data_IF_846160209802
#
_entry.id   IF_846160209802
#
_cell.length_a   1.000
_cell.length_b   1.000
_cell.length_c   1.000
_cell.angle_alpha   90.00
_cell.angle_beta   90.00
_cell.angle_gamma   90.00
#
_symmetry.space_group_name_H-M   'P 1'
#
loop_
_entity.id
_entity.type
_entity.pdbx_description
1 polymer ?
#
# COMPACT_ATOMS: atom_id res chain seq x y z
N UNK A 1 -10.49 -11.32 -3.87
CA UNK A 1 -11.14 -10.02 -2.85
C UNK A 1 -10.60 -8.85 -3.73
N UNK A 2 -11.06 -7.75 -3.56
CA UNK A 2 -11.35 -6.39 -4.08
C UNK A 2 -9.78 -5.92 -4.30
N UNK A 3 -9.31 -5.06 -4.73
CA UNK A 3 -8.39 -4.58 -5.14
C UNK A 3 -8.14 -3.17 -5.26
N UNK A 4 -7.40 -2.62 -4.17
CA UNK A 4 -7.50 -0.81 -4.18
C UNK A 4 -6.18 -0.30 -4.22
N UNK A 5 -5.56 0.85 -4.41
CA UNK A 5 -4.79 1.82 -4.96
C UNK A 5 -5.17 3.07 -4.29
N UNK A 6 -3.62 3.56 -3.08
CA UNK A 6 -4.14 4.84 -2.82
C UNK A 6 -2.80 5.68 -2.90
N UNK A 7 -3.01 6.74 -2.74
CA UNK A 7 -2.12 7.72 -3.02
C UNK A 7 -1.72 8.36 -1.67
N UNK A 8 -0.53 9.02 -1.43
CA UNK A 8 -0.17 9.77 -0.17
C UNK A 8 0.51 10.87 -0.43
N UNK A 9 1.10 11.53 0.48
CA UNK A 9 1.97 12.91 0.85
C UNK A 9 1.95 12.85 2.07
N UNK A 10 3.44 12.24 2.23
CA UNK A 10 4.18 12.12 3.29
C UNK A 10 5.58 13.27 3.57
N UNK A 11 5.45 14.27 4.46
CA UNK A 11 6.70 14.95 4.58
C UNK A 11 7.26 14.15 5.29
N UNK A 12 8.61 13.98 4.83
CA UNK A 12 9.74 13.73 5.50
C UNK A 12 9.76 12.83 5.20
N UNK A 13 9.71 11.81 4.26
CA UNK A 13 9.33 10.54 3.85
C UNK A 13 11.04 10.32 3.28
N UNK A 14 11.62 9.12 4.77
CA UNK A 14 13.40 8.35 4.11
C UNK A 14 13.09 6.94 3.81
N UNK A 15 13.87 6.95 3.28
CA UNK A 15 14.32 5.04 3.19
C UNK A 15 14.02 4.38 4.40
N UNK A 16 14.75 4.69 5.54
CA UNK A 16 14.87 4.31 6.46
C UNK A 16 13.72 3.93 7.34
N UNK A 17 12.71 4.87 6.88
CA UNK A 17 11.38 4.91 7.65
C UNK A 17 10.42 3.91 6.92
N UNK A 18 10.53 3.99 5.55
CA UNK A 18 10.01 2.76 4.91
C UNK A 18 10.22 1.41 5.30
N UNK A 19 11.39 1.31 5.13
CA UNK A 19 12.47 0.16 5.65
C UNK A 19 11.97 -0.53 6.87
N UNK A 20 11.52 0.29 7.74
CA UNK A 20 11.33 0.34 9.29
C UNK A 20 9.59 -0.51 8.95
N UNK A 21 8.59 0.54 8.72
CA UNK A 21 7.33 0.19 8.72
C UNK A 21 6.90 -1.17 7.79
N UNK A 22 7.68 -1.44 6.50
CA UNK A 22 7.04 -2.11 5.68
C UNK A 22 8.29 -3.43 5.98
N UNK A 23 9.05 -3.75 7.26
CA UNK A 23 9.67 -4.50 8.06
C UNK A 23 10.96 -5.12 7.13
N UNK A 24 11.46 -4.56 5.97
CA UNK A 24 12.56 -4.75 5.64
C UNK A 24 14.00 -5.18 6.48
N UNK A 25 14.04 -4.44 7.67
CA UNK A 25 15.37 -5.09 8.20
C UNK A 25 14.53 -5.98 9.23
N UNK A 26 13.17 -6.78 8.93
CA UNK A 26 12.92 -7.81 10.12
C UNK A 26 12.23 -9.13 9.34
N UNK A 27 12.36 -8.50 7.79
CA UNK A 27 11.75 -10.30 6.85
C UNK A 27 10.18 -10.50 7.36
N UNK A 28 9.60 -8.79 7.96
CA UNK A 28 8.40 -8.91 8.50
C UNK A 28 7.31 -9.06 7.63
N UNK A 29 7.05 -10.42 6.39
CA UNK A 29 5.50 -10.65 5.98
C UNK A 29 4.40 -10.10 6.68
N UNK A 30 4.51 -10.10 7.87
CA UNK A 30 3.55 -9.94 8.95
C UNK A 30 3.11 -8.24 8.76
N UNK A 31 3.95 -7.41 8.06
CA UNK A 31 3.64 -6.06 8.15
C UNK A 31 3.18 -5.94 6.71
N UNK A 32 3.06 -7.06 5.77
CA UNK A 32 2.41 -7.16 4.37
C UNK A 32 0.75 -7.60 4.91
N UNK A 33 0.65 -8.27 5.59
CA UNK A 33 -0.69 -9.13 6.04
C UNK A 33 -1.04 -8.62 7.40
N UNK A 34 -1.25 -7.25 7.86
CA UNK A 34 -1.83 -6.76 8.79
C UNK A 34 -2.88 -7.19 9.34
N UNK A 35 -3.81 -8.20 8.82
CA UNK A 35 -4.97 -9.02 9.60
C UNK A 35 -4.92 -10.19 7.96
N UNK A 36 -6.10 -11.06 7.75
CA UNK A 36 -6.96 -11.90 7.01
C UNK A 36 -7.27 -11.54 6.07
N UNK A 37 -7.77 -10.25 6.22
CA UNK A 37 -8.67 -9.26 5.16
C UNK A 37 -7.80 -8.36 4.78
N UNK A 38 -7.01 -8.59 4.59
CA UNK A 38 -5.87 -7.15 4.16
C UNK A 38 -4.80 -7.68 3.70
N UNK A 39 -4.11 -7.80 2.60
CA UNK A 39 -2.37 -7.88 2.12
C UNK A 39 -2.24 -6.97 1.14
N UNK A 40 -1.13 -6.37 2.21
CA UNK A 40 -0.24 -5.50 0.79
C UNK A 40 -0.02 -6.02 -0.11
N UNK A 41 0.47 -5.10 -0.79
CA UNK A 41 0.94 -5.93 -2.33
C UNK A 41 1.96 -5.34 -2.81
N UNK A 42 2.07 -4.53 -3.02
CA UNK A 42 3.20 -3.30 -3.61
C UNK A 42 3.07 -1.99 -2.63
N UNK A 43 4.49 -0.88 -2.77
CA UNK A 43 4.88 0.18 -2.39
C UNK A 43 5.87 0.60 -3.30
N UNK A 44 5.27 1.69 -3.70
CA UNK A 44 6.05 2.81 -4.53
C UNK A 44 6.78 3.81 -3.81
N UNK A 45 7.60 4.67 -3.58
CA UNK A 45 7.92 5.85 -3.39
C UNK A 45 9.26 6.56 -3.96
N UNK A 46 8.37 7.45 -3.72
CA UNK A 46 8.84 8.78 -4.20
C UNK A 46 9.32 10.07 -2.87
N UNK A 47 10.81 9.55 -2.47
CA UNK A 47 11.17 10.28 -1.04
C UNK A 47 11.28 11.52 -1.61
N UNK A 48 11.46 11.80 -2.38
CA UNK A 48 12.15 13.10 -2.97
C UNK A 48 10.78 14.57 -2.79
N UNK A 49 9.79 13.94 -3.06
CA UNK A 49 8.54 14.68 -3.18
C UNK A 49 7.91 13.95 -2.11
N UNK A 50 7.99 13.15 -1.22
CA UNK A 50 6.98 12.63 -0.09
C UNK A 50 6.51 11.61 -1.09
N UNK A 51 5.88 11.52 -2.04
CA UNK A 51 4.67 10.63 -2.69
C UNK A 51 4.58 9.23 -2.35
N UNK A 52 3.84 9.01 -2.18
CA UNK A 52 3.70 7.05 -1.69
C UNK A 52 2.25 6.62 -2.56
N UNK A 53 2.45 5.66 -2.87
CA UNK A 53 1.55 4.73 -3.78
C UNK A 53 1.59 3.40 -3.63
N UNK A 54 0.15 3.13 -2.50
CA UNK A 54 0.23 2.02 -2.13
C UNK A 54 -0.69 0.62 -2.67
N UNK A 55 -0.78 -0.47 -3.02
CA UNK A 55 -1.76 -0.92 -3.54
C UNK A 55 -2.35 -2.35 -2.75
N UNK A 56 -3.04 -3.08 -2.47
CA UNK A 56 -3.54 -3.81 -1.67
C UNK A 56 -4.72 -4.95 -2.18
N UNK A 57 -5.11 -5.73 -1.88
CA UNK A 57 -5.97 -6.78 -1.73
C UNK A 57 -6.60 -6.95 -0.46
N UNK A 58 -7.94 -6.48 -0.28
CA UNK A 58 -8.75 -5.88 0.97
C UNK A 58 -10.29 -6.34 0.41
N UNK A 59 -10.96 -7.21 1.80
CA UNK A 59 -12.79 -7.62 1.52
C UNK A 59 -13.00 -6.52 1.40
N UNK A 60 -12.64 -5.26 1.73
CA UNK A 60 -13.25 -3.92 2.09
C UNK A 60 -12.52 -2.50 1.99
N UNK A 61 -13.05 -1.58 1.34
CA UNK A 61 -11.82 -0.53 1.75
C UNK A 61 -11.61 0.44 2.77
N UNK A 62 -12.64 -0.19 3.96
CA UNK A 62 -12.50 0.31 5.05
C UNK A 62 -10.66 -0.10 5.51
N UNK A 63 -11.38 -1.58 5.38
CA UNK A 63 -9.83 -2.22 5.85
C UNK A 63 -8.24 -2.11 5.33
N UNK A 64 -8.82 -1.15 4.52
CA UNK A 64 -7.05 -0.85 3.82
C UNK A 64 -6.91 0.63 4.42
N UNK A 65 -7.83 0.81 4.42
CA UNK A 65 -7.98 2.56 5.39
C UNK A 65 -7.72 2.97 6.70
N UNK A 66 -7.79 1.24 6.98
CA UNK A 66 -7.22 1.19 8.97
C UNK A 66 -5.79 0.72 8.76
N UNK A 67 -5.36 0.00 7.82
CA UNK A 67 -4.04 0.28 7.49
C UNK A 67 -3.00 1.42 7.76
N UNK A 68 -3.43 1.92 6.83
CA UNK A 68 -3.36 3.61 6.21
C UNK A 68 -3.18 4.49 7.35
N UNK A 69 -4.06 4.39 8.30
CA UNK A 69 -4.02 4.85 9.68
C UNK A 69 -3.01 4.20 10.43
N UNK A 70 -3.03 2.98 10.76
CA UNK A 70 -2.10 2.32 11.59
C UNK A 70 -0.67 2.85 10.96
N UNK A 71 -0.44 2.63 10.04
CA UNK A 71 0.84 3.05 9.08
C UNK A 71 1.06 4.35 9.24
N UNK A 72 0.66 5.40 10.14
CA UNK A 72 0.63 6.57 9.69
C UNK A 72 0.67 7.12 8.48
N UNK A 73 -0.16 6.88 7.30
CA UNK A 73 -0.01 7.25 5.89
C UNK A 73 -1.33 7.37 5.46
N UNK A 74 -2.22 8.68 5.62
CA UNK A 74 -3.37 8.55 5.40
C UNK A 74 -3.42 8.77 3.57
N UNK A 75 -4.56 8.63 3.50
CA UNK A 75 -4.93 8.41 1.91
C UNK A 75 -5.25 9.72 1.37
N UNK A 76 -4.75 10.49 0.40
CA UNK A 76 -5.21 11.54 -0.46
C UNK A 76 -6.64 10.86 -1.45
N UNK A 77 -6.25 9.75 -1.96
CA UNK A 77 -7.09 9.23 -2.33
C UNK A 77 -7.33 7.72 -2.36
N UNK A 78 -8.38 7.19 -2.89
CA UNK A 78 -8.07 5.65 -2.85
C UNK A 78 -9.34 5.12 -4.14
N UNK A 79 -9.15 4.29 -4.83
CA UNK A 79 -9.28 3.98 -5.70
C UNK A 79 -9.50 2.08 -5.95
N UNK A 80 -11.03 2.23 -6.44
CA UNK A 80 -10.88 0.08 -6.76
C UNK A 80 -10.49 0.18 -7.91
N UNK A 81 -9.77 -0.93 -8.33
CA UNK A 81 -9.03 -1.73 -9.56
C UNK A 81 -9.44 -2.58 -9.86
N UNK A 82 -10.45 -2.51 -11.28
CA UNK A 82 -11.42 -3.05 -11.73
C UNK A 82 -10.26 -4.21 -12.59
N UNK A 83 -8.42 -3.78 -13.54
CA UNK A 83 -8.09 -4.26 -14.21
C UNK A 83 -6.44 -3.42 -14.05
N UNK A 84 -5.77 -4.82 -14.09
CA UNK A 84 -4.29 -4.71 -13.92
C UNK A 84 -4.04 -4.72 -15.65
N UNK A 85 -2.75 -4.28 -15.89
CA UNK A 85 -2.01 -4.54 -16.51
C UNK A 85 -0.38 -4.64 -16.28
N UNK A 86 0.36 -5.43 -16.54
CA UNK A 86 1.57 -5.46 -15.56
C UNK A 86 2.87 -6.26 -17.15
N UNK A 87 3.91 -6.00 -17.77
CA UNK A 87 4.74 -6.72 -18.22
C UNK A 87 4.14 -7.07 -19.50
N UNK A 88 3.12 -6.30 -20.69
CA UNK A 88 2.48 -6.47 -21.74
C UNK A 88 1.26 -7.55 -21.38
N UNK A 89 1.17 -8.29 -20.27
CA UNK A 89 -0.53 -8.90 -19.74
C UNK A 89 -1.89 -7.81 -19.42
N UNK A 90 -2.71 -8.36 -19.18
CA UNK A 90 -3.82 -7.74 -18.40
C UNK A 90 -5.19 -8.60 -17.99
N UNK A 91 -5.58 -8.36 -17.00
CA UNK A 91 -6.36 -9.54 -16.42
C UNK A 91 -7.25 -8.31 -15.65
N UNK A 92 -8.53 -8.86 -15.12
CA UNK A 92 -9.36 -8.36 -14.32
C UNK A 92 -9.41 -8.79 -13.05
N UNK A 93 -9.66 -8.08 -12.31
CA UNK A 93 -9.49 -8.22 -10.54
C UNK A 93 -10.68 -8.98 -9.96
#
# INVERSE_FOLDING_TARGET
>A
MARFLATHTISGLTEDELRNKLGAYTGGVSKWRPDRRTTILKVYADTSSGKLFTECEAVEQSHFEDWMKMAGWPAEEVHQVDLIFQTGDMWRV
#
